data_IF_225868371354
#
_entry.id   IF_225868371354
#
_cell.length_a   1.000
_cell.length_b   1.000
_cell.length_c   1.000
_cell.angle_alpha   90.00
_cell.angle_beta   90.00
_cell.angle_gamma   90.00
#
_symmetry.space_group_name_H-M   'P 1'
#
loop_
_entity.id
_entity.type
_entity.pdbx_description
1 polymer ?
#
# COMPACT_ATOMS: atom_id res chain seq x y z
N UNK A 1 -16.72 18.74 -30.77
CA UNK A 1 -16.15 17.23 -30.30
C UNK A 1 -17.47 16.00 -30.37
N UNK A 2 -16.59 15.05 -30.89
CA UNK A 2 -17.44 13.94 -31.61
C UNK A 2 -18.31 13.41 -30.07
N UNK A 3 -19.62 12.63 -30.42
CA UNK A 3 -20.10 12.00 -29.49
C UNK A 3 -19.80 10.63 -29.24
N UNK A 4 -19.29 10.49 -27.84
CA UNK A 4 -18.43 8.92 -27.73
C UNK A 4 -19.39 7.78 -27.97
N UNK A 5 -20.83 7.55 -28.49
CA UNK A 5 -21.69 7.01 -28.85
C UNK A 5 -21.64 6.40 -30.18
N UNK A 6 -21.76 7.84 -30.76
CA UNK A 6 -22.15 7.78 -32.70
C UNK A 6 -20.93 7.98 -33.37
N UNK A 7 -20.01 8.68 -32.81
CA UNK A 7 -18.51 9.21 -33.70
C UNK A 7 -18.80 9.88 -35.08
N UNK A 8 -20.30 10.24 -35.36
CA UNK A 8 -20.55 11.53 -36.53
C UNK A 8 -21.02 12.63 -35.81
N UNK A 9 -20.48 13.56 -36.74
CA UNK A 9 -20.43 15.11 -36.11
C UNK A 9 -21.72 15.54 -36.58
N UNK A 10 -22.56 16.07 -35.36
CA UNK A 10 -22.90 17.77 -35.16
C UNK A 10 -23.51 17.66 -33.89
N UNK A 11 -22.67 18.13 -32.90
CA UNK A 11 -23.08 18.74 -31.38
C UNK A 11 -23.51 20.22 -31.55
N UNK A 12 -25.24 20.34 -31.68
CA UNK A 12 -26.01 21.44 -31.24
C UNK A 12 -26.55 21.42 -30.10
N UNK A 13 -25.70 22.27 -29.43
CA UNK A 13 -25.36 22.06 -28.00
C UNK A 13 -26.23 22.77 -27.29
N UNK A 14 -27.30 22.65 -27.63
CA UNK A 14 -28.78 22.62 -26.30
C UNK A 14 -28.36 22.86 -25.12
N UNK A 15 -27.62 23.67 -24.21
CA UNK A 15 -27.66 23.63 -23.06
C UNK A 15 -28.62 22.69 -22.38
N UNK A 16 -28.76 21.83 -21.17
CA UNK A 16 -29.84 21.29 -20.27
C UNK A 16 -29.34 22.53 -18.92
N UNK A 17 -30.16 22.67 -18.00
CA UNK A 17 -29.89 23.62 -17.06
C UNK A 17 -28.60 23.13 -16.21
N UNK A 18 -28.92 21.73 -16.10
CA UNK A 18 -27.89 20.68 -15.40
C UNK A 18 -26.52 20.88 -16.38
N UNK A 19 -26.15 21.77 -17.20
CA UNK A 19 -24.79 21.72 -17.68
C UNK A 19 -24.32 20.48 -18.44
N UNK A 20 -24.61 19.53 -18.43
CA UNK A 20 -24.27 18.32 -19.39
C UNK A 20 -24.80 18.22 -20.99
N UNK A 21 -23.64 17.77 -21.96
CA UNK A 21 -24.33 17.68 -23.35
C UNK A 21 -24.72 16.54 -23.70
N UNK A 22 -25.92 16.78 -24.60
CA UNK A 22 -27.05 15.27 -25.04
C UNK A 22 -26.45 15.31 -26.94
N UNK A 23 -26.74 14.20 -27.39
CA UNK A 23 -25.89 14.29 -28.44
C UNK A 23 -27.89 14.11 -29.14
N UNK A 24 -28.36 15.44 -30.20
CA UNK A 24 -29.56 15.38 -31.05
C UNK A 24 -29.54 13.75 -31.73
N UNK A 25 -28.70 13.14 -32.14
CA UNK A 25 -28.80 12.26 -32.97
C UNK A 25 -29.31 10.72 -32.14
N UNK A 26 -28.70 10.58 -31.03
CA UNK A 26 -28.53 9.33 -30.40
C UNK A 26 -29.35 9.53 -28.71
N UNK A 27 -29.43 10.77 -28.43
CA UNK A 27 -30.27 11.33 -27.23
C UNK A 27 -29.37 11.08 -25.57
N UNK A 28 -28.38 10.64 -25.97
CA UNK A 28 -27.09 10.17 -24.66
C UNK A 28 -26.59 11.54 -23.99
N UNK A 29 -26.37 11.38 -22.98
CA UNK A 29 -25.96 12.59 -22.48
C UNK A 29 -24.73 12.15 -21.57
N UNK A 30 -23.44 13.11 -21.48
CA UNK A 30 -22.39 12.85 -21.18
C UNK A 30 -21.65 14.38 -20.31
N UNK A 31 -20.99 14.47 -19.42
CA UNK A 31 -20.55 15.60 -18.45
C UNK A 31 -19.88 16.23 -19.42
N UNK A 32 -19.84 17.61 -19.09
CA UNK A 32 -19.08 18.69 -19.90
C UNK A 32 -17.63 18.76 -18.59
N UNK A 33 -17.12 18.28 -19.31
CA UNK A 33 -15.72 18.25 -18.50
C UNK A 33 -14.34 17.79 -19.21
N UNK A 34 -12.93 18.28 -19.05
CA UNK A 34 -11.66 17.35 -19.34
C UNK A 34 -11.80 15.79 -18.94
N UNK A 35 -11.35 14.72 -19.73
CA UNK A 35 -11.74 13.57 -18.75
C UNK A 35 -10.58 13.59 -17.86
N UNK A 36 -11.08 14.05 -16.83
CA UNK A 36 -9.68 13.51 -15.32
C UNK A 36 -10.50 12.67 -15.10
N UNK A 37 -10.60 11.23 -15.14
CA UNK A 37 -9.89 10.37 -14.33
C UNK A 37 -9.58 9.07 -15.11
N UNK A 38 -8.02 9.11 -15.20
CA UNK A 38 -7.52 8.21 -15.90
C UNK A 38 -7.24 7.06 -14.57
N UNK A 39 -8.58 6.38 -14.79
CA UNK A 39 -8.04 5.46 -13.55
C UNK A 39 -7.32 4.76 -14.11
N UNK A 40 -5.89 4.92 -13.86
CA UNK A 40 -4.87 3.56 -13.58
C UNK A 40 -5.00 2.35 -12.30
N UNK A 41 -5.66 1.49 -14.04
CA UNK A 41 -5.12 0.33 -13.51
C UNK A 41 -5.67 -0.27 -12.12
N UNK A 42 -6.84 -1.17 -12.15
CA UNK A 42 -7.15 -2.63 -11.32
C UNK A 42 -5.79 -3.48 -11.22
N UNK A 43 -5.46 -3.22 -10.10
CA UNK A 43 -4.34 -4.25 -9.34
C UNK A 43 -3.82 -4.03 -8.08
N UNK A 44 -4.98 -3.92 -6.84
CA UNK A 44 -4.71 -3.29 -5.62
C UNK A 44 -3.55 -4.14 -4.73
N UNK A 45 -2.93 -4.65 -5.27
CA UNK A 45 -1.90 -5.42 -4.40
C UNK A 45 -1.56 -4.35 -3.58
N UNK A 46 -2.21 -4.38 -1.84
CA UNK A 46 -1.85 -3.73 -1.02
C UNK A 46 -1.60 -4.60 0.33
N UNK A 47 -0.57 -4.34 0.73
CA UNK A 47 0.12 -5.26 2.15
C UNK A 47 -0.30 -4.35 3.26
N UNK A 48 -1.32 -4.68 4.50
CA UNK A 48 -1.59 -3.81 5.28
C UNK A 48 -0.68 -4.45 6.73
N UNK A 49 -0.80 -3.64 7.71
CA UNK A 49 -0.21 -3.61 8.53
C UNK A 49 -0.50 -5.05 9.33
N UNK A 50 -2.05 -5.45 8.81
CA UNK A 50 -2.66 -6.55 9.96
C UNK A 50 -1.89 -7.72 8.77
N UNK A 51 -1.44 -7.69 7.74
CA UNK A 51 -1.02 -9.13 7.12
C UNK A 51 0.08 -9.51 7.75
N UNK A 52 0.87 -8.62 8.25
CA UNK A 52 2.32 -8.28 8.64
C UNK A 52 2.49 -8.78 9.78
N UNK A 53 1.21 -8.39 10.78
CA UNK A 53 0.65 -9.26 12.01
C UNK A 53 0.25 -10.39 12.59
N UNK A 54 -0.22 -10.62 11.98
CA UNK A 54 -1.06 -12.48 10.93
C UNK A 54 0.27 -13.11 10.47
N UNK A 55 1.55 -12.70 10.17
CA UNK A 55 2.32 -13.48 9.48
C UNK A 55 3.01 -14.17 11.07
N UNK A 56 3.45 -13.06 12.25
CA UNK A 56 3.79 -13.15 13.11
C UNK A 56 3.50 -14.45 13.72
N UNK A 57 4.14 -15.89 14.19
CA UNK A 57 3.63 -16.81 14.99
C UNK A 57 4.74 -16.52 16.69
N UNK A 58 5.52 -16.28 16.74
CA UNK A 58 6.18 -15.90 18.25
C UNK A 58 7.31 -14.77 18.43
N UNK A 59 7.57 -14.72 19.19
CA UNK A 59 8.15 -13.35 19.76
C UNK A 59 8.84 -13.62 20.88
N UNK A 60 10.47 -13.69 20.35
CA UNK A 60 11.88 -13.80 21.71
C UNK A 60 12.31 -12.83 22.02
N UNK A 61 12.50 -12.22 23.04
CA UNK A 61 13.30 -11.27 23.41
C UNK A 61 14.57 -11.26 24.35
N UNK A 62 15.60 -10.90 24.01
CA UNK A 62 16.93 -11.58 24.62
C UNK A 62 17.62 -10.16 24.76
N UNK A 63 18.17 -9.80 25.58
CA UNK A 63 18.74 -8.80 26.13
C UNK A 63 20.26 -8.97 26.11
N UNK A 64 20.85 -8.24 24.49
CA UNK A 64 22.05 -8.48 24.89
C UNK A 64 23.27 -7.50 25.00
N UNK A 65 23.77 -7.54 26.23
CA UNK A 65 25.06 -6.83 26.64
C UNK A 65 24.44 -5.73 27.68
N UNK A 66 24.56 -4.28 27.69
CA UNK A 66 24.18 -3.52 28.12
C UNK A 66 23.05 -2.02 28.06
N UNK A 67 22.67 -2.03 26.49
CA UNK A 67 21.55 -1.25 26.18
C UNK A 67 20.80 -1.81 24.73
N UNK A 68 21.07 -3.04 24.30
CA UNK A 68 20.75 -3.44 23.08
C UNK A 68 19.91 -5.08 23.55
N UNK A 69 18.40 -4.81 22.90
CA UNK A 69 17.75 -5.69 23.09
C UNK A 69 17.62 -6.47 21.15
N UNK A 70 17.85 -7.65 21.39
CA UNK A 70 17.57 -8.13 20.13
C UNK A 70 16.25 -9.02 20.12
N UNK A 71 15.59 -8.94 18.80
CA UNK A 71 13.91 -9.26 18.84
C UNK A 71 14.02 -10.96 18.07
N UNK A 72 13.39 -11.84 17.97
CA UNK A 72 13.58 -13.03 17.11
C UNK A 72 12.18 -12.67 16.80
N UNK A 73 11.66 -12.89 15.64
CA UNK A 73 9.97 -12.83 14.97
C UNK A 73 10.39 -14.70 14.16
N UNK A 74 9.77 -15.16 14.57
CA UNK A 74 9.47 -16.38 14.01
C UNK A 74 7.91 -16.09 13.02
N UNK A 75 8.02 -16.05 11.72
CA UNK A 75 7.17 -15.94 10.57
C UNK A 75 6.29 -17.69 10.61
N UNK A 76 5.14 -17.47 10.08
CA UNK A 76 4.09 -18.98 9.83
C UNK A 76 5.13 -19.47 8.37
N UNK A 77 5.85 -19.45 7.67
CA UNK A 77 6.96 -19.80 6.62
C UNK A 77 7.84 -20.96 7.55
N UNK A 78 8.04 -20.34 8.70
CA UNK A 78 9.34 -20.85 9.47
C UNK A 78 10.76 -20.36 8.99
N UNK A 79 10.47 -18.82 8.92
CA UNK A 79 11.71 -17.87 8.58
C UNK A 79 11.92 -17.26 9.90
N UNK A 80 12.98 -16.90 9.97
CA UNK A 80 13.01 -16.15 11.40
C UNK A 80 13.40 -15.15 11.09
N UNK A 81 13.69 -13.78 11.74
CA UNK A 81 13.48 -12.41 11.88
C UNK A 81 14.37 -11.56 12.76
N UNK A 82 15.51 -11.43 12.74
CA UNK A 82 16.23 -10.91 14.06
C UNK A 82 15.96 -9.26 13.98
N UNK A 83 15.14 -8.51 14.42
CA UNK A 83 15.66 -6.95 14.90
C UNK A 83 16.11 -6.47 16.03
N UNK A 84 16.72 -5.35 15.99
CA UNK A 84 17.48 -4.78 16.54
C UNK A 84 17.09 -3.37 17.22
N UNK A 85 16.91 -3.55 19.23
CA UNK A 85 16.31 -2.43 19.03
C UNK A 85 17.94 -1.84 20.65
N UNK A 86 18.74 -0.50 20.32
CA UNK A 86 19.90 -0.31 20.60
C UNK A 86 19.84 1.28 21.73
N UNK A 87 19.87 1.33 22.98
CA UNK A 87 19.83 2.59 23.32
C UNK A 87 20.86 3.82 23.78
N UNK A 88 21.17 4.73 23.21
CA UNK A 88 22.20 5.90 23.83
C UNK A 88 23.08 5.79 24.69
N UNK A 89 22.07 6.26 25.63
CA UNK A 89 23.02 5.99 26.77
C UNK A 89 22.06 4.74 27.68
N UNK A 90 22.85 3.99 28.63
CA UNK A 90 22.47 2.93 29.17
C UNK A 90 22.09 3.47 30.40
N UNK A 91 21.94 4.36 31.13
CA UNK A 91 21.22 5.00 32.25
C UNK A 91 20.08 4.97 31.98
N UNK A 92 18.98 5.61 31.05
CA UNK A 92 18.22 5.57 30.44
C UNK A 92 17.62 4.48 29.96
N UNK A 93 18.12 3.24 29.98
CA UNK A 93 17.46 1.64 29.30
C UNK A 93 16.40 1.57 30.04
N UNK A 94 15.22 1.42 28.98
CA UNK A 94 14.34 0.86 29.51
C UNK A 94 13.73 -0.55 28.47
N UNK A 95 13.20 -1.34 29.11
CA UNK A 95 13.39 -2.91 28.03
C UNK A 95 12.32 -3.08 27.52
N UNK A 96 10.80 -2.01 27.77
CA UNK A 96 9.97 -2.26 27.17
C UNK A 96 9.98 -0.86 25.67
N UNK A 97 10.66 -0.20 25.90
CA UNK A 97 11.24 0.71 25.01
C UNK A 97 11.72 -0.05 24.03
N UNK A 98 12.75 -0.85 24.84
CA UNK A 98 13.77 -1.40 23.68
C UNK A 98 13.29 -2.70 22.67
N UNK A 99 12.11 -2.78 23.05
CA UNK A 99 11.41 -4.22 22.86
C UNK A 99 10.56 -3.28 21.54
N UNK A 100 9.45 -2.60 21.96
CA UNK A 100 9.16 -2.08 21.00
C UNK A 100 10.33 -1.31 19.83
N UNK A 101 11.30 -0.67 19.85
CA UNK A 101 12.16 -0.46 18.45
C UNK A 101 12.53 -2.47 17.68
N UNK A 102 12.92 -2.62 19.04
CA UNK A 102 13.14 -4.31 18.52
C UNK A 102 12.40 -4.74 17.34
N UNK A 103 11.48 -4.49 17.78
CA UNK A 103 9.89 -5.32 17.10
C UNK A 103 9.52 -4.54 15.94
N UNK A 104 9.68 -3.24 16.35
CA UNK A 104 9.23 -2.11 14.69
C UNK A 104 10.57 -2.52 13.22
N UNK A 105 11.66 -2.72 13.57
CA UNK A 105 12.41 -2.77 12.95
C UNK A 105 12.76 -4.13 12.38
N UNK A 106 12.53 -5.44 12.85
CA UNK A 106 11.93 -6.98 12.40
C UNK A 106 10.73 -6.56 11.79
N UNK A 107 9.37 -5.78 12.09
CA UNK A 107 8.24 -5.41 11.46
C UNK A 107 8.84 -4.57 10.11
N UNK A 108 9.61 -4.19 9.93
CA UNK A 108 10.04 -3.16 9.01
C UNK A 108 10.89 -4.10 8.06
N UNK A 109 11.62 -5.14 8.13
CA UNK A 109 12.41 -6.33 7.42
C UNK A 109 11.25 -7.22 6.73
N UNK A 110 10.08 -7.29 7.62
CA UNK A 110 9.00 -8.60 7.07
C UNK A 110 8.47 -7.89 5.83
N UNK A 111 8.33 -6.18 6.33
CA UNK A 111 7.54 -5.13 5.02
C UNK A 111 8.14 -5.39 3.42
N UNK A 112 9.41 -5.61 3.66
CA UNK A 112 10.46 -5.40 2.44
C UNK A 112 9.99 -6.70 2.34
N UNK A 113 10.55 -7.74 2.58
CA UNK A 113 10.43 -9.26 2.45
C UNK A 113 8.95 -9.76 1.66
N UNK A 114 8.15 -9.53 2.20
CA UNK A 114 6.55 -9.27 1.64
C UNK A 114 6.62 -8.55 0.18
N UNK A 115 6.95 -7.32 0.16
CA UNK A 115 7.04 -6.72 -1.01
C UNK A 115 7.74 -7.20 -1.96
N UNK A 116 9.06 -7.54 -1.43
CA UNK A 116 9.90 -8.75 -2.46
C UNK A 116 9.40 -9.51 -3.12
N UNK A 117 8.31 -10.98 -2.50
CA UNK A 117 7.36 -11.51 -3.08
C UNK A 117 6.39 -11.20 -3.38
N UNK A 118 5.99 -10.10 -3.49
CA UNK A 118 4.48 -9.47 -4.37
C UNK A 118 4.85 -9.26 -5.63
N UNK A 119 5.93 -8.35 -5.62
CA UNK A 119 6.94 -7.59 -6.90
C UNK A 119 7.38 -9.28 -7.87
N UNK A 120 7.66 -10.25 -7.11
CA UNK A 120 8.34 -11.61 -7.92
C UNK A 120 6.82 -12.04 -8.84
N UNK A 121 6.18 -12.17 -7.90
CA UNK A 121 4.92 -12.78 -8.08
C UNK A 121 3.68 -11.78 -9.81
N UNK A 122 4.35 -10.56 -9.06
CA UNK A 122 3.56 -9.69 -10.55
C UNK A 122 5.08 -9.00 -11.25
N UNK A 123 5.73 -9.84 -12.04
CA UNK A 123 6.89 -8.99 -12.71
C UNK A 123 6.20 -8.31 -13.28
N UNK A 124 7.02 -7.00 -13.28
CA UNK A 124 6.40 -5.79 -14.09
C UNK A 124 6.87 -6.07 -15.70
N UNK A 125 5.56 -5.95 -16.66
CA UNK A 125 5.47 -5.88 -17.68
C UNK A 125 6.09 -5.42 -18.31
N UNK A 126 7.60 -5.84 -18.78
CA UNK A 126 8.33 -4.98 -20.05
C UNK A 126 7.56 -4.28 -20.75
#
# INVERSE_FOLDING_TARGET
MKCPKCQGVRVSTERRPNGNNICGSCGHTWPNGPAAAVSLNASKVSLTQEDIDKAIVSEEYIKMGKKTVVCLLTLKNGFEIVGTGSCVDPANFDMAIGKTYAREDAASQIWKLEGYHLQCQHPASR
#
